data_IF_694144172557
#
_entry.id   IF_694144172557
#
_cell.length_a   1.000
_cell.length_b   1.000
_cell.length_c   1.000
_cell.angle_alpha   90.00
_cell.angle_beta   90.00
_cell.angle_gamma   90.00
#
_symmetry.space_group_name_H-M   'P 1'
#
loop_
_entity.id
_entity.type
_entity.pdbx_description
1 polymer ?
#
# COMPACT_ATOMS: atom_id res chain seq x y z
N UNK A 1 11.25 -6.79 7.45
CA UNK A 1 12.24 -6.78 6.18
C UNK A 1 13.50 -7.25 7.25
N UNK A 2 13.89 -6.03 7.50
CA UNK A 2 15.43 -6.08 8.36
C UNK A 2 15.23 -7.41 9.26
N UNK A 3 14.45 -7.49 10.15
CA UNK A 3 14.51 -8.32 11.27
C UNK A 3 14.54 -9.89 10.58
N UNK A 4 13.66 -10.15 9.36
CA UNK A 4 13.33 -11.10 9.20
C UNK A 4 14.75 -11.42 8.38
N UNK A 5 15.86 -11.08 7.84
CA UNK A 5 16.95 -11.10 7.16
C UNK A 5 18.15 -11.55 8.04
N UNK A 6 17.28 -10.75 9.18
CA UNK A 6 18.75 -11.07 10.30
C UNK A 6 18.67 -12.33 10.90
N UNK A 7 17.97 -12.54 11.11
CA UNK A 7 17.26 -14.14 11.65
C UNK A 7 17.26 -14.89 10.72
N UNK A 8 17.39 -15.22 9.59
CA UNK A 8 17.63 -15.76 8.69
C UNK A 8 19.17 -15.98 7.69
N UNK A 9 19.88 -14.93 8.10
CA UNK A 9 20.88 -14.85 7.57
C UNK A 9 21.26 -14.66 5.94
N UNK A 10 19.95 -14.32 5.49
CA UNK A 10 19.92 -13.53 4.15
C UNK A 10 19.42 -12.18 3.60
N UNK A 11 19.90 -11.06 3.04
CA UNK A 11 19.25 -10.12 2.18
C UNK A 11 17.64 -10.55 1.44
N UNK A 12 18.03 -12.35 1.14
CA UNK A 12 16.80 -12.57 0.38
C UNK A 12 15.59 -13.40 0.91
N UNK A 13 14.21 -12.57 0.67
CA UNK A 13 13.26 -13.37 1.53
C UNK A 13 12.08 -14.28 0.67
N UNK A 14 12.92 -14.96 -0.57
CA UNK A 14 12.26 -15.60 -1.15
C UNK A 14 11.42 -16.85 -1.17
N UNK A 15 11.55 -16.69 -0.22
CA UNK A 15 10.69 -17.89 0.74
C UNK A 15 9.84 -17.31 2.14
N UNK A 16 9.54 -16.50 2.09
CA UNK A 16 8.36 -15.30 2.87
C UNK A 16 7.52 -15.24 2.72
N UNK A 17 6.77 -14.98 3.68
CA UNK A 17 5.58 -14.00 2.99
C UNK A 17 4.91 -13.56 3.94
N UNK A 18 5.00 -11.93 3.69
CA UNK A 18 4.79 -10.75 4.20
C UNK A 18 3.24 -10.51 4.56
N UNK A 19 2.87 -10.50 6.03
CA UNK A 19 1.61 -9.87 6.11
C UNK A 19 1.66 -8.67 6.38
N UNK A 20 0.55 -7.67 6.01
CA UNK A 20 0.63 -6.20 6.90
C UNK A 20 -0.67 -5.99 7.22
N UNK A 21 -1.08 -5.24 8.17
CA UNK A 21 -2.66 -4.62 8.47
C UNK A 21 -2.82 -3.26 7.48
N UNK A 22 -2.25 -2.99 6.85
CA UNK A 22 -2.59 -1.66 5.39
C UNK A 22 -1.61 -2.20 4.40
N UNK A 23 -2.33 -2.01 2.97
CA UNK A 23 -1.44 -1.98 1.94
C UNK A 23 -0.30 -1.07 2.49
N UNK A 24 0.78 -2.34 1.57
CA UNK A 24 2.24 -1.77 1.76
C UNK A 24 2.03 -0.18 0.64
N UNK A 25 3.14 1.17 1.69
CA UNK A 25 3.41 2.04 0.49
C UNK A 25 4.43 1.78 -0.11
N UNK A 26 5.11 2.90 -1.30
CA UNK A 26 6.02 3.10 -2.16
C UNK A 26 6.80 2.77 -1.66
N UNK A 27 7.66 3.34 -0.98
CA UNK A 27 9.01 2.37 -0.07
C UNK A 27 9.15 0.75 0.04
N UNK A 28 7.99 0.54 0.92
CA UNK A 28 7.63 -0.50 1.03
C UNK A 28 7.38 -1.47 -0.06
N UNK A 29 6.99 -1.23 -0.28
CA UNK A 29 7.13 -1.98 -2.07
C UNK A 29 8.38 -2.08 -2.81
N UNK A 30 9.18 -1.16 -3.01
CA UNK A 30 10.30 -1.22 -3.60
C UNK A 30 11.61 -1.90 -3.03
N UNK A 31 11.16 -2.28 -1.50
CA UNK A 31 12.10 -2.99 -0.10
C UNK A 31 11.24 -4.70 -0.57
N UNK A 32 10.35 -4.70 -0.41
CA UNK A 32 9.54 -6.39 -1.23
C UNK A 32 9.91 -6.79 -2.10
N UNK A 33 10.19 -5.55 -3.33
CA UNK A 33 10.74 -5.83 -4.68
C UNK A 33 12.49 -6.50 -4.62
N UNK A 34 12.92 -5.89 -3.91
CA UNK A 34 14.55 -5.95 -3.46
C UNK A 34 14.86 -6.93 -2.90
N UNK A 35 14.35 -7.33 -1.34
CA UNK A 35 14.47 -8.52 -0.62
C UNK A 35 13.83 -9.73 -1.62
N UNK A 36 12.78 -9.71 -2.87
CA UNK A 36 12.39 -10.93 -3.24
C UNK A 36 11.20 -11.61 -2.84
N UNK A 37 10.32 -10.97 -1.81
CA UNK A 37 9.56 -11.73 -1.14
C UNK A 37 8.67 -12.45 -2.56
N UNK A 38 8.07 -13.60 -1.66
CA UNK A 38 7.32 -14.30 -2.30
C UNK A 38 5.90 -13.82 -2.52
N UNK A 39 5.06 -13.39 -1.15
CA UNK A 39 3.46 -13.09 -1.33
C UNK A 39 3.66 -12.25 -0.38
N UNK A 40 2.83 -11.51 -0.41
CA UNK A 40 2.45 -10.39 -0.02
C UNK A 40 0.60 -10.43 0.60
N UNK A 41 0.62 -10.41 1.66
CA UNK A 41 -0.75 -10.32 2.24
C UNK A 41 -1.43 -9.38 3.00
N UNK A 42 -2.38 -8.27 2.61
CA UNK A 42 -2.68 -7.16 3.42
C UNK A 42 -4.43 -7.62 3.77
N UNK A 43 -4.43 -6.59 4.66
CA UNK A 43 -6.24 -6.49 4.88
C UNK A 43 -7.01 -4.92 4.48
N UNK A 44 -6.53 -3.82 5.10
CA UNK A 44 -6.85 -2.77 4.55
C UNK A 44 -6.32 -2.33 3.71
N UNK A 45 -6.62 -1.97 2.23
CA UNK A 45 -6.50 -1.47 1.24
C UNK A 45 -6.53 0.25 1.41
N UNK A 46 -5.52 0.61 0.77
CA UNK A 46 -4.90 2.37 1.05
C UNK A 46 -4.93 3.07 -0.82
N UNK A 47 -6.00 3.53 -1.30
CA UNK A 47 -6.26 4.10 -1.96
C UNK A 47 -5.08 5.07 -2.81
N UNK A 48 -5.09 5.93 -1.43
CA UNK A 48 -3.94 7.11 -1.41
C UNK A 48 -2.37 6.39 -1.40
N UNK A 49 -2.08 6.15 0.02
CA UNK A 49 -0.97 5.93 -0.07
C UNK A 49 -0.22 3.96 -0.56
N UNK A 50 -1.21 3.71 -0.98
CA UNK A 50 -0.79 2.27 -1.00
C UNK A 50 -0.60 1.79 -2.80
N UNK A 51 0.03 1.09 -3.26
CA UNK A 51 1.25 1.07 -4.31
C UNK A 51 0.20 0.01 -5.31
N UNK A 52 -0.39 -0.92 -4.49
CA UNK A 52 -0.94 -1.78 -5.52
C UNK A 52 -2.17 -0.95 -6.10
N UNK A 53 -2.67 -0.21 -5.58
CA UNK A 53 -4.38 1.00 -5.97
C UNK A 53 -3.98 2.10 -6.73
N UNK A 54 -2.48 2.42 -6.73
CA UNK A 54 -2.18 4.05 -7.31
C UNK A 54 -0.81 4.20 -8.19
N UNK A 55 0.20 2.89 -7.81
CA UNK A 55 1.26 2.96 -9.04
C UNK A 55 1.43 1.81 -9.48
N UNK A 56 1.28 1.21 -8.78
CA UNK A 56 1.34 -0.60 -9.46
C UNK A 56 2.92 -1.14 -9.23
N UNK A 57 3.47 -1.16 -8.80
CA UNK A 57 4.68 -1.35 -8.61
C UNK A 57 5.50 -2.61 -7.93
N UNK A 58 3.99 -3.27 -7.40
CA UNK A 58 4.30 -4.88 -6.81
C UNK A 58 3.65 -5.78 -8.17
N UNK A 59 3.53 -5.18 -9.31
CA UNK A 59 2.95 -6.04 -10.32
C UNK A 59 3.81 -5.15 -11.55
N UNK A 60 4.46 -4.69 -11.53
CA UNK A 60 5.78 -3.71 -12.49
C UNK A 60 7.03 -4.78 -12.73
N UNK A 61 6.72 -5.53 -14.09
CA UNK A 61 7.62 -6.73 -14.72
C UNK A 61 8.35 -5.71 -15.45
N UNK A 62 8.53 -4.40 -15.63
CA UNK A 62 9.46 -3.70 -16.49
C UNK A 62 10.60 -3.68 -15.72
N UNK A 63 10.91 -3.21 -14.18
CA UNK A 63 11.66 -3.06 -13.09
C UNK A 63 12.59 -4.11 -12.94
N UNK A 64 12.08 -5.42 -13.23
CA UNK A 64 12.51 -6.66 -13.23
C UNK A 64 13.17 -7.43 -14.35
N UNK A 65 12.91 -6.26 -15.28
CA UNK A 65 13.53 -6.67 -16.94
C UNK A 65 14.43 -5.95 -16.87
N UNK A 66 14.84 -4.62 -16.54
CA UNK A 66 15.87 -2.91 -16.56
C UNK A 66 16.84 -3.76 -15.16
N UNK A 67 16.73 -3.97 -13.87
CA UNK A 67 17.43 -4.08 -13.20
C UNK A 67 17.53 -5.38 -12.62
N UNK A 68 17.91 -6.54 -13.01
CA UNK A 68 16.93 -7.44 -12.35
C UNK A 68 18.53 -8.20 -11.27
N UNK A 69 19.53 -7.53 -10.92
CA UNK A 69 20.73 -7.60 -9.58
C UNK A 69 19.85 -7.23 -8.65
N UNK A 70 19.03 -6.11 -8.84
CA UNK A 70 18.30 -5.37 -7.64
C UNK A 70 17.09 -5.89 -7.46
N UNK A 71 16.14 -6.14 -8.57
CA UNK A 71 14.89 -6.11 -8.18
C UNK A 71 14.20 -7.94 -8.49
N UNK A 72 13.71 -8.25 -7.72
CA UNK A 72 13.03 -9.97 -8.00
C UNK A 72 12.02 -9.93 -8.75
N UNK A 73 11.22 -10.94 -8.89
CA UNK A 73 10.27 -11.21 -9.80
C UNK A 73 8.79 -10.52 -9.09
N UNK A 74 8.03 -10.72 -9.49
CA UNK A 74 6.60 -9.50 -8.98
C UNK A 74 6.02 -10.93 -7.68
N UNK A 75 5.73 -9.97 -6.59
CA UNK A 75 4.98 -11.06 -5.32
C UNK A 75 4.09 -11.82 -5.97
N UNK A 76 2.92 -12.38 -5.29
CA UNK A 76 1.61 -13.15 -5.32
C UNK A 76 1.46 -12.01 -4.45
N UNK A 77 0.51 -11.59 -4.34
CA UNK A 77 -0.50 -10.38 -4.11
C UNK A 77 -2.23 -10.77 -3.41
N UNK A 78 -2.26 -11.04 -2.36
CA UNK A 78 -3.28 -11.33 -1.49
C UNK A 78 -4.06 -10.01 -1.09
N UNK A 79 -5.21 -9.34 -1.19
CA UNK A 79 -5.40 -8.24 -0.60
C UNK A 79 -6.61 -8.15 -0.10
N UNK A 80 -7.28 -7.83 1.27
CA UNK A 80 -8.73 -7.75 1.59
C UNK A 80 -8.76 -8.99 2.58
N UNK A 81 -7.58 -9.49 3.02
CA UNK A 81 -8.10 -10.50 3.93
C UNK A 81 -8.51 -10.01 5.51
N UNK A 82 -9.16 -10.60 5.91
CA UNK A 82 -9.80 -10.56 7.21
C UNK A 82 -10.23 -8.92 7.71
N UNK A 83 -10.16 -8.10 6.83
CA UNK A 83 -10.65 -6.73 6.55
C UNK A 83 -11.38 -6.17 7.53
N UNK A 84 -12.27 -7.06 7.44
CA UNK A 84 -13.48 -6.42 8.59
C UNK A 84 -12.90 -6.23 10.10
N UNK A 85 -12.12 -7.29 10.87
CA UNK A 85 -11.15 -7.55 11.98
C UNK A 85 -10.53 -6.56 11.95
N UNK A 86 -9.75 -6.24 11.21
CA UNK A 86 -8.47 -5.47 11.09
C UNK A 86 -9.16 -3.83 11.06
N UNK A 87 -10.18 -3.64 10.22
CA UNK A 87 -10.75 -2.26 10.79
C UNK A 87 -11.36 -2.16 12.11
N UNK A 88 -11.74 -3.41 12.44
CA UNK A 88 -12.88 -3.00 13.76
C UNK A 88 -10.90 -2.61 15.24
N UNK A 89 -9.84 -3.67 14.89
CA UNK A 89 -9.23 -2.92 15.92
C UNK A 89 -8.77 -1.53 15.21
N UNK A 90 -8.71 -1.09 14.51
CA UNK A 90 -8.48 0.47 13.91
C UNK A 90 -9.22 1.15 14.53
N UNK A 91 -10.60 0.67 14.60
CA UNK A 91 -11.89 1.45 15.01
C UNK A 91 -11.50 2.02 16.64
N UNK A 92 -11.41 0.19 17.32
CA UNK A 92 -11.36 0.56 18.63
C UNK A 92 -10.34 1.11 19.51
N UNK A 93 -8.84 0.85 18.77
CA UNK A 93 -7.46 1.88 19.41
C UNK A 93 -7.66 2.91 19.07
N UNK A 94 -8.40 3.55 17.79
CA UNK A 94 -8.47 5.37 17.91
C UNK A 94 -9.33 5.93 17.00
N UNK A 95 -10.89 5.40 17.64
CA UNK A 95 -12.05 6.23 17.11
C UNK A 95 -12.10 7.33 16.27
N UNK A 96 -11.33 8.30 16.94
CA UNK A 96 -11.71 9.71 16.20
C UNK A 96 -10.63 9.63 14.88
N UNK A 97 -9.18 8.83 14.63
CA UNK A 97 -8.26 9.35 13.81
C UNK A 97 -8.94 8.40 12.74
N UNK A 98 -9.50 6.94 13.20
CA UNK A 98 -10.00 5.97 11.91
C UNK A 98 -11.29 6.93 10.74
N UNK A 99 -12.36 7.61 12.02
CA UNK A 99 -13.00 8.57 10.95
C UNK A 99 -12.41 9.41 10.31
N UNK A 100 -11.55 10.19 10.74
CA UNK A 100 -10.66 10.99 10.24
C UNK A 100 -10.50 10.44 8.62
N UNK A 101 -9.62 9.40 8.94
CA UNK A 101 -8.77 8.46 7.76
C UNK A 101 -9.44 8.05 6.56
N UNK A 102 -10.90 7.42 7.38
CA UNK A 102 -11.68 6.85 6.23
C UNK A 102 -12.66 7.85 5.72
N UNK A 103 -12.90 9.22 6.17
CA UNK A 103 -13.98 10.17 5.57
C UNK A 103 -12.94 11.04 4.63
N UNK A 104 -11.61 10.61 4.68
CA UNK A 104 -10.54 10.97 3.79
C UNK A 104 -10.20 10.21 2.62
N UNK A 105 -11.01 8.86 2.07
CA UNK A 105 -10.81 7.65 1.76
C UNK A 105 -9.21 7.34 1.39
N UNK A 106 -8.22 7.68 2.52
CA UNK A 106 -7.10 7.33 2.92
C UNK A 106 -6.95 5.64 2.86
N UNK A 107 -7.95 4.94 3.81
CA UNK A 107 -8.53 3.33 4.15
C UNK A 107 -9.50 3.38 3.86
N UNK A 108 -9.75 2.15 3.63
CA UNK A 108 -11.47 1.60 2.75
C UNK A 108 -11.24 1.38 1.28
N UNK A 109 -12.80 1.22 0.88
CA UNK A 109 -13.14 0.96 -0.59
C UNK A 109 -13.30 -0.43 -1.09
N UNK A 110 -14.47 -1.07 -1.64
CA UNK A 110 -14.13 -1.93 -2.57
C UNK A 110 -13.81 -2.98 -3.94
N UNK A 111 -13.23 -3.33 -3.98
CA UNK A 111 -12.39 -3.40 -5.12
C UNK A 111 -13.48 -2.90 -6.80
N UNK A 112 -12.88 -2.07 -6.78
CA UNK A 112 -13.10 -1.50 -8.17
C UNK A 112 -12.39 -0.51 -8.49
N UNK A 113 -12.14 -0.45 -10.19
CA UNK A 113 -11.35 0.42 -11.18
C UNK A 113 -10.86 1.70 -10.02
N UNK A 114 -9.66 2.17 -10.95
CA UNK A 114 -9.05 3.24 -10.56
C UNK A 114 -9.49 4.34 -9.85
N UNK A 115 -9.56 4.97 -9.22
CA UNK A 115 -10.82 6.01 -8.13
C UNK A 115 -10.39 7.25 -8.66
N UNK A 116 -10.28 7.95 -9.53
CA UNK A 116 -9.91 9.59 -9.55
C UNK A 116 -10.32 10.17 -8.51
N UNK A 117 -8.94 10.13 -7.97
CA UNK A 117 -9.28 11.23 -6.57
C UNK A 117 -9.57 12.65 -6.80
N UNK A 118 -10.55 13.09 -5.61
CA UNK A 118 -11.62 14.38 -5.72
C UNK A 118 -10.09 15.57 -5.56
N UNK A 119 -9.39 15.71 -6.33
CA UNK A 119 -9.21 17.06 -6.52
C UNK A 119 -9.38 18.43 -5.78
N UNK A 120 -8.69 18.17 -4.11
CA UNK A 120 -9.36 19.12 -3.50
C UNK A 120 -8.67 21.00 -3.78
N UNK A 121 -9.46 21.82 -4.62
CA UNK A 121 -8.93 22.40 -4.46
C UNK A 121 -8.88 23.69 -3.22
N UNK A 122 -7.43 24.42 -2.94
CA UNK A 122 -7.51 25.13 -2.17
C UNK A 122 -8.16 26.00 -1.65
N UNK A 123 -8.16 26.55 0.01
CA UNK A 123 -9.09 27.42 0.03
C UNK A 123 -9.02 28.82 -0.50
N UNK A 124 -7.68 28.98 -1.18
CA UNK A 124 -7.29 30.04 -2.08
C UNK A 124 -7.71 29.92 -3.85
N UNK A 125 -7.61 29.22 -3.78
CA UNK A 125 -8.25 29.07 -5.74
C UNK A 125 -10.03 29.23 -5.59
N UNK A 126 -10.28 28.63 -4.17
CA UNK A 126 -11.68 28.95 -4.41
C UNK A 126 -11.83 30.24 -4.27
N UNK A 127 -10.95 31.62 -4.03
CA UNK A 127 -11.13 33.09 -3.68
C UNK A 127 -10.88 33.07 -4.79
N UNK A 128 -10.11 32.98 -5.52
CA UNK A 128 -9.29 33.39 -6.87
C UNK A 128 -10.54 33.15 -8.37
N UNK A 129 -11.64 32.00 -7.86
CA UNK A 129 -12.27 31.69 -8.73
C UNK A 129 -13.97 32.66 -8.49
N UNK A 130 -13.91 33.61 -7.14
CA UNK A 130 -14.97 34.61 -7.14
C UNK A 130 -14.83 35.80 -7.23
N UNK A 131 -13.88 36.14 -8.17
CA UNK A 131 -12.83 37.42 -8.65
C UNK A 131 -13.06 37.76 -9.88
N UNK A 132 -13.21 36.53 -10.63
CA UNK A 132 -13.70 36.72 -12.21
C UNK A 132 -15.27 36.85 -12.35
#
# INVERSE_FOLDING_TARGET
>A
MSEAQRVLGTKRLSRCTLYTNVEPCAMCCYCIRETRTRKVVYAIRSPIMGVHSRWKVLQDKEISGAIPEVFGRVPEIAGAVMREEAEAVWRDWHPMIWRIITFRGCFGGVAQAPAEVPRREGFFRRLTLLHR
#
